data_IF_983175185467
#
_entry.id   IF_983175185467
#
_cell.length_a   1.000
_cell.length_b   1.000
_cell.length_c   1.000
_cell.angle_alpha   90.00
_cell.angle_beta   90.00
_cell.angle_gamma   90.00
#
_symmetry.space_group_name_H-M   'P 1'
#
loop_
_entity.id
_entity.type
_entity.pdbx_description
1 polymer ?
#
# COMPACT_ATOMS: atom_id res chain seq x y z
N UNK A 1 1.87 1.18 -38.78
CA UNK A 1 0.66 0.34 -39.26
C UNK A 1 -0.12 0.42 -38.14
N UNK A 2 -1.64 0.69 -38.42
CA UNK A 2 -2.87 0.58 -37.46
C UNK A 2 -2.79 -0.94 -37.06
N UNK A 3 -2.68 -1.35 -35.89
CA UNK A 3 -3.29 -2.83 -35.30
C UNK A 3 -4.63 -2.63 -34.94
N UNK A 4 -5.13 -3.95 -35.13
CA UNK A 4 -6.71 -4.21 -35.04
C UNK A 4 -7.12 -4.17 -33.34
N UNK A 5 -7.68 -3.83 -33.41
CA UNK A 5 -8.77 -2.90 -32.17
C UNK A 5 -9.47 -4.56 -31.83
N UNK A 6 -9.32 -4.85 -30.60
CA UNK A 6 -10.24 -6.25 -29.61
C UNK A 6 -11.24 -5.44 -29.03
N UNK A 7 -12.93 -5.54 -29.59
CA UNK A 7 -14.15 -5.21 -29.25
C UNK A 7 -14.16 -6.11 -28.01
N UNK A 8 -14.06 -5.75 -26.59
CA UNK A 8 -14.80 -5.94 -25.61
C UNK A 8 -15.92 -5.80 -25.63
N UNK A 9 -16.97 -6.96 -25.19
CA UNK A 9 -18.29 -6.48 -25.11
C UNK A 9 -18.32 -6.81 -23.46
N UNK A 10 -19.37 -5.14 -22.91
CA UNK A 10 -19.67 -5.24 -21.60
C UNK A 10 -21.05 -5.54 -21.15
N UNK A 11 -21.66 -5.65 -20.25
CA UNK A 11 -23.06 -5.17 -20.04
C UNK A 11 -23.50 -4.15 -19.55
N UNK A 12 -25.15 -3.85 -20.54
CA UNK A 12 -25.12 -2.42 -19.85
C UNK A 12 -25.02 -1.44 -18.96
N UNK A 13 -24.39 0.12 -19.36
CA UNK A 13 -24.30 1.12 -18.35
C UNK A 13 -23.09 2.04 -18.28
N UNK A 14 -21.87 2.13 -19.16
CA UNK A 14 -20.91 2.55 -19.09
C UNK A 14 -21.15 3.15 -20.87
N UNK A 15 -21.13 4.66 -21.17
CA UNK A 15 -20.69 4.82 -22.28
C UNK A 15 -19.32 4.49 -22.66
N UNK A 16 -19.26 4.15 -23.81
CA UNK A 16 -18.03 3.52 -24.83
C UNK A 16 -17.37 5.04 -25.22
N UNK A 17 -16.05 4.82 -24.79
CA UNK A 17 -15.35 5.65 -25.09
C UNK A 17 -13.96 5.45 -25.80
N UNK A 18 -14.22 5.18 -27.52
CA UNK A 18 -12.69 4.57 -27.75
C UNK A 18 -11.52 5.12 -27.67
N UNK A 19 -9.97 4.83 -26.75
CA UNK A 19 -8.86 5.05 -26.32
C UNK A 19 -8.10 4.72 -27.60
N UNK A 20 -7.54 5.98 -28.30
CA UNK A 20 -6.57 5.16 -29.12
C UNK A 20 -5.06 5.32 -28.45
N UNK A 21 -4.41 4.86 -28.99
CA UNK A 21 -2.70 4.25 -28.28
C UNK A 21 -2.10 4.22 -29.08
N UNK A 22 -0.73 4.75 -29.35
CA UNK A 22 0.46 4.41 -29.84
C UNK A 22 1.21 3.31 -29.49
N UNK A 23 1.51 2.39 -30.93
CA UNK A 23 2.25 0.97 -30.42
C UNK A 23 3.09 1.16 -29.65
N UNK A 24 3.86 2.24 -29.24
CA UNK A 24 4.82 2.27 -28.45
C UNK A 24 4.07 2.17 -26.85
N UNK A 25 3.01 2.64 -27.00
CA UNK A 25 2.26 2.64 -25.87
C UNK A 25 1.75 0.96 -25.20
N UNK A 26 1.07 1.16 -26.70
CA UNK A 26 0.36 -0.43 -26.28
C UNK A 26 1.10 -1.63 -26.23
N UNK A 27 2.41 -2.00 -26.69
CA UNK A 27 3.72 -2.54 -26.82
C UNK A 27 3.97 -2.16 -24.42
N UNK A 28 4.50 -1.27 -24.15
CA UNK A 28 4.84 -0.99 -22.27
C UNK A 28 3.26 -1.24 -22.19
N UNK A 29 2.21 -0.46 -22.67
CA UNK A 29 0.91 -1.79 -21.56
C UNK A 29 0.79 -3.34 -21.80
N UNK A 30 1.22 -4.22 -22.56
CA UNK A 30 1.15 -5.43 -22.52
C UNK A 30 2.39 -6.17 -22.32
N UNK A 31 3.21 -5.10 -22.34
CA UNK A 31 4.65 -5.70 -21.01
C UNK A 31 4.08 -5.97 -19.65
N UNK A 32 3.43 -5.43 -19.05
CA UNK A 32 3.05 -4.85 -17.59
C UNK A 32 1.48 -6.41 -17.91
N UNK A 33 1.05 -6.80 -18.88
CA UNK A 33 -0.15 -7.84 -18.65
C UNK A 33 0.57 -9.22 -17.95
N UNK A 34 -0.09 -9.80 -17.04
CA UNK A 34 0.06 -10.77 -16.43
C UNK A 34 -0.83 -12.39 -17.04
N UNK A 35 -0.31 -13.20 -16.98
CA UNK A 35 -0.72 -14.57 -17.73
C UNK A 35 -2.56 -14.81 -17.30
N UNK A 36 -2.76 -14.64 -18.38
CA UNK A 36 -4.55 -14.80 -19.00
C UNK A 36 -5.45 -13.42 -18.43
N UNK A 37 -4.63 -12.41 -18.29
CA UNK A 37 -5.22 -10.73 -17.73
C UNK A 37 -5.37 -10.09 -19.20
N UNK A 38 -6.86 -9.47 -19.68
CA UNK A 38 -6.65 -8.90 -20.68
C UNK A 38 -6.53 -7.44 -20.36
N UNK A 39 -6.39 -6.97 -21.59
CA UNK A 39 -6.20 -5.39 -21.51
C UNK A 39 -6.73 -4.74 -20.14
N UNK A 40 -8.87 -5.13 -20.40
CA UNK A 40 -9.02 -3.92 -19.34
C UNK A 40 -8.99 -4.11 -17.95
N UNK A 41 -8.82 -5.52 -17.41
CA UNK A 41 -7.98 -6.23 -16.60
C UNK A 41 -6.37 -5.04 -15.91
N UNK A 42 -5.99 -4.83 -16.98
CA UNK A 42 -4.38 -4.47 -16.79
C UNK A 42 -4.71 -2.59 -16.34
N UNK A 43 -6.00 -2.18 -17.52
CA UNK A 43 -6.19 -0.67 -16.82
C UNK A 43 -7.04 -0.52 -15.55
N UNK A 44 -7.88 -1.14 -15.20
CA UNK A 44 -8.17 -1.89 -14.44
C UNK A 44 -7.87 -1.18 -13.17
N UNK A 45 -6.43 -2.11 -12.81
CA UNK A 45 -5.29 -2.69 -11.84
C UNK A 45 -4.67 -1.05 -11.84
N UNK A 46 -4.44 -0.30 -12.96
CA UNK A 46 -3.55 1.10 -13.59
C UNK A 46 -4.46 2.12 -12.75
N UNK A 47 -5.62 2.34 -12.85
CA UNK A 47 -6.65 3.38 -12.66
C UNK A 47 -6.77 2.86 -11.10
N UNK A 48 -7.20 1.58 -10.64
CA UNK A 48 -6.44 1.24 -9.21
C UNK A 48 -5.28 2.01 -8.12
N UNK A 49 -4.13 1.71 -8.92
CA UNK A 49 -3.37 2.29 -8.87
C UNK A 49 -2.54 3.81 -8.37
N UNK A 50 -3.41 4.68 -9.43
CA UNK A 50 -3.19 5.99 -9.76
C UNK A 50 -3.86 6.77 -8.65
N UNK A 51 -5.51 5.81 -8.64
CA UNK A 51 -6.20 6.78 -7.52
C UNK A 51 -5.78 6.46 -6.08
N UNK A 52 -5.55 4.61 -5.63
CA UNK A 52 -4.63 4.66 -4.31
C UNK A 52 -3.43 5.77 -4.17
N UNK A 53 -2.59 5.74 -4.75
CA UNK A 53 -1.32 6.81 -5.11
C UNK A 53 -2.35 8.21 -4.64
N UNK A 54 -3.32 8.82 -5.55
CA UNK A 54 -3.86 9.97 -5.38
C UNK A 54 -4.54 10.33 -4.06
N UNK A 55 -5.14 9.17 -3.71
CA UNK A 55 -6.35 9.56 -2.83
C UNK A 55 -5.44 10.23 -1.09
N UNK A 56 -4.52 9.85 -1.02
CA UNK A 56 -4.05 10.60 0.29
C UNK A 56 -5.27 11.08 1.58
N UNK A 57 -6.33 10.01 1.47
CA UNK A 57 -7.15 10.10 2.66
C UNK A 57 -6.80 9.31 3.53
N UNK A 58 -6.47 10.31 5.08
CA UNK A 58 -6.85 9.64 5.54
C UNK A 58 -7.86 9.25 6.87
N UNK A 59 -7.41 8.35 7.16
CA UNK A 59 -8.54 7.44 8.20
C UNK A 59 -7.78 7.32 9.50
N UNK A 60 -9.35 7.42 10.26
CA UNK A 60 -9.12 6.89 11.58
C UNK A 60 -9.86 5.21 12.53
N UNK A 61 -10.55 5.21 11.41
CA UNK A 61 -11.55 4.13 11.62
C UNK A 61 -10.46 2.44 11.56
N UNK A 62 -10.20 1.88 12.54
CA UNK A 62 -9.33 0.55 12.80
C UNK A 62 -10.10 -0.73 11.66
N UNK A 63 -11.24 -0.62 11.10
CA UNK A 63 -12.00 -1.49 10.38
C UNK A 63 -11.54 -1.10 8.92
N UNK A 64 -10.99 0.12 8.38
CA UNK A 64 -10.58 0.15 7.10
C UNK A 64 -8.92 -0.69 7.02
N UNK A 65 -8.50 -1.01 7.63
CA UNK A 65 -7.34 -1.83 7.98
C UNK A 65 -7.75 -3.08 7.09
N UNK A 66 -9.13 -4.39 7.76
CA UNK A 66 -9.27 -4.92 6.86
C UNK A 66 -9.86 -4.94 5.38
N UNK A 67 -10.46 -3.49 4.88
CA UNK A 67 -11.22 -3.62 3.84
C UNK A 67 -9.77 -2.86 3.08
N UNK A 68 -8.98 -2.26 3.37
CA UNK A 68 -8.33 -1.62 2.90
C UNK A 68 -6.63 -2.16 3.17
N UNK A 69 -6.02 -2.82 3.22
CA UNK A 69 -4.99 -3.49 3.71
C UNK A 69 -4.89 -4.86 3.32
N UNK A 70 -4.11 -4.76 2.34
CA UNK A 70 -3.57 -6.69 2.69
C UNK A 70 -2.46 -7.41 3.66
N UNK A 71 -3.53 -8.08 4.76
CA UNK A 71 -2.64 -8.83 5.36
C UNK A 71 -2.62 -10.11 5.48
N UNK A 72 -1.62 -10.51 6.70
CA UNK A 72 -0.77 -11.86 5.81
C UNK A 72 -1.64 -12.97 6.20
N UNK A 73 -1.35 -13.71 5.11
CA UNK A 73 -2.23 -15.03 5.16
C UNK A 73 -2.56 -15.52 6.33
N UNK A 74 -1.16 -16.06 6.88
CA UNK A 74 -1.24 -16.90 8.69
C UNK A 74 -2.30 -15.91 9.91
N UNK A 75 -3.21 -16.83 10.04
CA UNK A 75 -4.06 -16.14 11.13
C UNK A 75 -3.33 -15.21 12.32
N UNK A 76 -2.15 -15.93 12.86
CA UNK A 76 -1.40 -15.73 13.75
C UNK A 76 -0.99 -13.88 13.46
N UNK A 77 -0.39 -14.49 12.40
CA UNK A 77 0.30 -13.09 12.03
C UNK A 77 -0.77 -12.04 11.76
N UNK A 78 -1.41 -12.27 10.84
CA UNK A 78 -2.48 -10.78 11.19
C UNK A 78 -3.21 -10.45 12.28
N UNK A 79 -3.30 -10.99 13.55
CA UNK A 79 -3.44 -10.56 14.03
C UNK A 79 -2.49 -10.10 15.11
N UNK A 80 -1.14 -10.40 15.04
CA UNK A 80 -0.13 -9.70 15.42
C UNK A 80 0.09 -8.40 14.80
N UNK A 81 -0.13 -8.17 13.48
CA UNK A 81 -0.01 -6.87 12.64
C UNK A 81 -1.23 -5.93 13.00
N UNK A 82 -2.64 -6.41 13.13
CA UNK A 82 -3.49 -5.53 13.59
C UNK A 82 -3.67 -5.39 14.68
N UNK A 83 -3.20 -5.78 15.96
CA UNK A 83 -3.09 -5.52 16.85
C UNK A 83 -1.80 -4.49 17.00
N UNK A 84 -1.08 -4.28 16.13
CA UNK A 84 0.11 -2.99 16.20
C UNK A 84 -0.47 -2.30 15.95
N UNK A 85 -1.05 -1.99 14.94
CA UNK A 85 -1.67 -1.48 13.64
C UNK A 85 -2.97 -0.60 14.52
N UNK A 86 -3.87 -1.49 15.51
CA UNK A 86 -4.86 -1.01 16.42
C UNK A 86 -3.99 0.18 17.76
N UNK A 87 -3.00 -0.02 18.03
CA UNK A 87 -1.80 0.02 19.43
C UNK A 87 -1.79 1.75 18.86
N UNK A 88 -0.98 1.84 17.44
CA UNK A 88 -0.77 2.84 16.94
C UNK A 88 -1.20 3.63 16.77
N UNK A 89 -2.64 3.65 16.09
CA UNK A 89 -3.40 4.64 16.34
C UNK A 89 -4.49 4.62 17.60
N UNK A 90 -4.09 3.98 18.72
CA UNK A 90 -5.12 4.33 19.81
C UNK A 90 -4.01 5.11 20.53
N UNK A 91 -2.76 5.49 20.00
CA UNK A 91 -1.80 6.85 20.87
C UNK A 91 -2.44 7.95 21.17
N UNK A 92 -3.14 8.51 20.21
CA UNK A 92 -4.25 9.74 20.74
C UNK A 92 -4.86 9.91 19.52
N UNK A 93 -5.95 11.02 20.03
CA UNK A 93 -7.01 11.18 19.22
C UNK A 93 -6.92 12.24 17.58
N UNK A 94 -5.61 12.61 17.81
CA UNK A 94 -5.28 13.18 16.58
C UNK A 94 -3.81 12.38 15.74
N UNK A 95 -4.10 10.78 16.18
CA UNK A 95 -3.33 10.15 15.05
C UNK A 95 -4.06 9.71 14.11
N UNK A 96 -3.68 9.41 12.67
CA UNK A 96 -4.88 9.09 11.47
C UNK A 96 -3.53 8.18 10.74
N UNK A 97 -3.76 7.75 9.66
CA UNK A 97 -3.46 6.99 9.29
C UNK A 97 -3.79 6.96 7.18
N UNK A 98 -3.12 6.50 6.33
CA UNK A 98 -3.21 6.18 5.04
C UNK A 98 -2.88 5.11 4.30
N UNK A 99 -3.38 4.24 3.81
CA UNK A 99 -2.58 2.67 3.15
C UNK A 99 -2.24 3.56 1.93
N UNK A 100 -1.11 3.33 1.77
CA UNK A 100 -0.78 3.06 0.20
C UNK A 100 -0.37 1.87 -0.34
N UNK A 101 0.56 2.00 -1.85
CA UNK A 101 1.07 1.12 -2.76
C UNK A 101 2.09 0.43 -2.06
N UNK A 102 2.89 -0.13 -1.48
CA UNK A 102 4.45 -0.95 -1.41
C UNK A 102 5.53 -0.52 -3.07
N UNK A 103 6.12 0.87 -2.76
CA UNK A 103 6.91 0.97 -4.48
C UNK A 103 7.68 -0.16 -4.78
N UNK A 104 8.39 -1.20 -3.20
CA UNK A 104 9.14 -2.12 -3.80
C UNK A 104 8.41 -3.15 -4.17
N UNK A 105 7.52 -3.66 -4.30
CA UNK A 105 6.15 -4.54 -4.73
C UNK A 105 6.09 -4.04 -6.06
N UNK A 106 6.08 -4.64 -7.08
CA UNK A 106 5.88 -4.02 -8.49
C UNK A 106 4.08 -3.94 -8.67
N UNK A 107 3.87 -2.63 -9.41
CA UNK A 107 2.82 -1.96 -9.36
C UNK A 107 1.48 -2.68 -9.76
N UNK A 108 1.63 -3.76 -10.41
CA UNK A 108 1.12 -4.74 -10.69
C UNK A 108 1.16 -6.62 -10.33
N UNK A 109 1.25 -6.51 -8.71
CA UNK A 109 1.06 -7.48 -8.17
C UNK A 109 -0.15 -7.29 -7.05
N UNK A 110 -1.31 -8.04 -6.96
CA UNK A 110 -2.43 -7.50 -6.43
C UNK A 110 -2.44 -7.53 -5.17
N UNK A 111 -0.95 -7.71 -4.67
CA UNK A 111 -0.65 -7.82 -2.88
C UNK A 111 -0.56 -6.26 -2.77
N UNK A 112 -0.94 -5.56 -3.85
CA UNK A 112 0.07 -3.98 -3.33
C UNK A 112 -0.61 -2.99 -2.10
N UNK A 113 -1.34 -2.92 -1.47
CA UNK A 113 -1.95 -2.37 -0.15
C UNK A 113 -0.71 -3.04 0.73
N UNK A 114 0.19 -2.88 0.78
CA UNK A 114 1.31 -3.12 2.33
C UNK A 114 1.90 -1.96 2.99
N UNK A 115 1.71 -0.74 2.56
CA UNK A 115 2.26 0.13 3.33
C UNK A 115 0.99 1.04 4.22
N UNK A 116 1.30 1.28 5.69
CA UNK A 116 0.39 2.39 6.14
C UNK A 116 0.93 3.17 6.86
N UNK A 117 1.13 4.92 6.18
CA UNK A 117 1.82 5.81 6.81
C UNK A 117 0.74 6.42 8.29
N UNK A 118 0.83 6.64 9.15
CA UNK A 118 0.70 7.06 10.55
C UNK A 118 1.20 8.49 10.24
N UNK A 119 0.18 9.49 11.07
CA UNK A 119 0.23 10.59 10.77
C UNK A 119 0.15 11.15 12.20
N UNK A 120 0.48 12.37 13.06
CA UNK A 120 -0.16 13.19 14.26
C UNK A 120 -0.14 13.81 13.93
N UNK A 121 -0.93 14.90 13.90
CA UNK A 121 -1.90 16.03 13.82
C UNK A 121 -0.95 16.35 11.79
N UNK A 122 -1.68 15.96 11.29
CA UNK A 122 -0.80 15.90 10.04
C UNK A 122 0.68 15.42 9.34
N UNK A 123 1.47 15.14 10.96
CA UNK A 123 2.47 14.96 9.96
C UNK A 123 3.20 13.81 10.29
N UNK A 124 3.69 12.79 9.04
CA UNK A 124 4.18 11.66 8.83
C UNK A 124 5.28 11.49 10.49
N UNK A 125 5.08 10.36 11.05
CA UNK A 125 5.99 9.86 11.86
C UNK A 125 6.02 8.60 12.21
N UNK A 126 5.23 7.53 11.51
CA UNK A 126 5.55 6.39 11.27
C UNK A 126 5.29 5.50 10.04
N UNK A 127 5.73 4.60 9.75
CA UNK A 127 5.52 4.01 8.56
C UNK A 127 5.58 2.12 8.93
N UNK A 128 4.74 1.56 8.33
CA UNK A 128 4.53 -0.09 8.22
C UNK A 128 4.76 -0.22 7.31
N UNK A 129 5.23 -1.26 6.72
CA UNK A 129 5.06 -1.91 5.37
C UNK A 129 4.81 -3.97 5.70
N UNK A 130 3.69 -4.17 5.81
CA UNK A 130 3.23 -5.56 6.19
C UNK A 130 3.60 -6.36 4.27
N UNK A 131 4.36 -7.50 4.98
CA UNK A 131 4.59 -8.80 4.33
C UNK A 131 4.18 -9.86 4.64
N UNK A 132 4.27 -10.76 3.96
CA UNK A 132 4.06 -12.06 4.15
C UNK A 132 3.60 -12.82 4.71
N UNK A 133 5.12 -12.74 6.40
CA UNK A 133 5.45 -13.02 7.67
C UNK A 133 6.48 -11.95 8.09
N UNK A 134 6.83 -10.78 7.64
CA UNK A 134 7.41 -9.76 7.93
C UNK A 134 6.55 -8.26 7.94
N UNK A 135 6.61 -8.10 9.17
CA UNK A 135 6.55 -6.21 9.04
C UNK A 135 7.55 -5.54 9.40
N UNK A 136 7.99 -4.79 8.31
CA UNK A 136 8.95 -3.36 8.66
C UNK A 136 8.25 -2.14 9.47
N UNK A 137 8.94 -1.60 10.38
CA UNK A 137 8.35 -0.11 10.81
C UNK A 137 9.50 0.77 10.81
N UNK A 138 9.14 2.21 9.80
CA UNK A 138 10.04 2.80 9.55
C UNK A 138 10.29 3.89 10.30
N UNK A 139 10.80 5.26 10.57
CA UNK A 139 10.72 6.24 10.73
C UNK A 139 10.71 7.75 9.51
N UNK A 140 10.41 8.70 9.87
CA UNK A 140 10.89 9.89 8.61
C UNK A 140 12.03 10.18 9.20
N UNK A 141 13.28 10.19 7.31
CA UNK A 141 14.43 10.63 7.42
C UNK A 141 14.66 11.54 6.18
N UNK A 142 15.88 12.49 6.49
CA UNK A 142 16.14 13.42 5.42
C UNK A 142 17.17 12.70 4.33
N UNK A 143 17.84 11.52 4.79
CA UNK A 143 18.66 10.50 4.46
C UNK A 143 17.93 10.04 2.72
N UNK A 144 18.87 10.33 1.85
CA UNK A 144 18.55 10.11 0.38
C UNK A 144 19.01 8.52 0.29
N UNK A 145 19.81 8.17 1.10
CA UNK A 145 20.87 6.13 0.91
C UNK A 145 19.45 5.51 1.63
N UNK A 146 18.11 5.42 1.40
CA UNK A 146 17.58 4.27 2.14
C UNK A 146 16.19 4.00 0.94
N UNK A 147 15.96 2.57 1.23
CA UNK A 147 15.31 1.81 0.56
C UNK A 147 13.89 2.30 0.00
N UNK A 148 13.20 2.59 0.89
CA UNK A 148 12.04 4.42 0.70
C UNK A 148 12.75 5.82 1.29
N UNK A 149 12.05 6.11 -0.14
CA UNK A 149 12.65 7.41 -0.34
C UNK A 149 11.62 8.73 1.32
N UNK A 150 12.40 9.34 1.71
CA UNK A 150 12.59 10.25 3.50
C UNK A 150 11.66 9.02 4.38
N UNK A 151 11.82 7.66 4.27
CA UNK A 151 11.89 6.87 5.39
C UNK A 151 13.19 5.53 5.95
N UNK A 152 13.74 6.02 7.29
CA UNK A 152 14.38 4.66 7.89
C UNK A 152 14.33 4.17 8.22
N UNK A 153 14.51 2.43 7.89
CA UNK A 153 14.07 1.22 8.61
C UNK A 153 15.10 1.41 9.71
N UNK A 154 13.96 1.01 10.90
CA UNK A 154 14.61 0.83 11.97
C UNK A 154 14.16 -0.41 12.76
N UNK A 155 13.24 -1.09 12.07
CA UNK A 155 12.74 -2.73 12.39
C UNK A 155 12.47 -3.45 11.41
N UNK A 156 12.93 -4.66 11.10
CA UNK A 156 12.29 -5.84 10.58
C UNK A 156 12.19 -6.66 11.67
N UNK A 157 10.36 -7.39 11.65
CA UNK A 157 9.78 -7.79 12.98
C UNK A 157 9.55 -9.25 12.40
N UNK A 158 9.79 -10.38 12.52
CA UNK A 158 9.74 -11.36 12.62
C UNK A 158 8.30 -11.69 13.52
N UNK A 159 6.72 -11.49 12.84
CA UNK A 159 5.63 -11.26 13.41
C UNK A 159 5.39 -12.50 14.70
N UNK A 160 6.25 -13.40 15.03
CA UNK A 160 6.23 -14.50 16.21
C UNK A 160 6.99 -14.05 17.24
N UNK A 161 7.59 -12.84 17.34
CA UNK A 161 8.31 -12.20 18.22
C UNK A 161 7.74 -10.37 18.71
N UNK A 162 7.06 -10.29 18.14
CA UNK A 162 6.68 -8.71 18.31
C UNK A 162 5.74 -8.36 19.17
N UNK A 163 5.74 -9.16 20.37
CA UNK A 163 4.71 -9.02 21.62
C UNK A 163 5.82 -8.84 22.67
N UNK A 164 6.88 -9.23 22.35
CA UNK A 164 7.91 -9.03 23.63
C UNK A 164 9.34 -8.11 23.12
N UNK A 165 9.04 -8.02 21.68
CA UNK A 165 10.41 -7.61 21.42
C UNK A 165 10.67 -5.69 20.97
N UNK A 166 9.67 -4.71 21.87
CA UNK A 166 9.87 -3.53 21.93
C UNK A 166 9.83 -2.60 20.71
N UNK A 167 8.84 -2.81 19.42
CA UNK A 167 8.41 -2.31 18.59
C UNK A 167 7.24 -1.18 19.10
N UNK A 168 6.36 -1.53 19.75
CA UNK A 168 5.71 -0.32 20.27
C UNK A 168 6.21 0.59 21.03
N UNK A 169 7.47 0.05 22.10
CA UNK A 169 7.73 1.32 22.43
C UNK A 169 9.11 2.67 21.64
N UNK A 170 9.12 1.62 20.68
CA UNK A 170 10.54 2.81 19.71
C UNK A 170 8.98 3.67 18.97
N UNK A 171 8.03 3.08 18.87
CA UNK A 171 6.73 3.80 18.47
C UNK A 171 6.35 5.42 19.25
N UNK A 172 6.16 4.81 20.45
CA UNK A 172 5.87 5.83 21.42
C UNK A 172 6.76 6.61 21.84
N UNK A 173 8.08 6.16 21.77
CA UNK A 173 8.99 7.04 21.87
C UNK A 173 8.91 8.14 20.78
N UNK A 174 9.23 7.67 19.39
CA UNK A 174 9.00 8.39 18.14
C UNK A 174 8.05 9.74 18.30
N UNK A 175 6.14 8.95 18.51
CA UNK A 175 5.01 10.05 19.05
C UNK A 175 5.19 10.79 20.10
N UNK A 176 6.00 10.64 20.87
CA UNK A 176 6.14 11.67 21.99
C UNK A 176 7.47 12.78 21.79
N UNK A 177 8.40 12.73 20.71
CA UNK A 177 9.59 13.70 20.35
C UNK A 177 8.96 14.51 19.00
N UNK A 178 7.64 14.03 18.80
CA UNK A 178 6.78 15.01 17.76
C UNK A 178 5.79 15.85 18.25
#
# INVERSE_FOLDING_TARGET
>A
MTGTIETLHPGSNAGMRALTLRETEYERLMALVKGGESLSDLIERLLDFHEAHSAGIQSRDPADFEHDLILPESRVYRQVATALLNRTLALGENVSFAIGYDPLTPPLSRTGKGLITFYKEGRRFCLFRVGKEHMWLYFPTEREDTELDGWELVQNVLLDNYLEEGGMWLIQKQYAAL
#
